data_IF_892854760914
#
_entry.id   IF_892854760914
#
_cell.length_a   1.000
_cell.length_b   1.000
_cell.length_c   1.000
_cell.angle_alpha   90.00
_cell.angle_beta   90.00
_cell.angle_gamma   90.00
#
_symmetry.space_group_name_H-M   'P 1'
#
loop_
_entity.id
_entity.type
_entity.pdbx_description
1 polymer ?
#
# COMPACT_ATOMS: atom_id res chain seq x y z
N UNK A 1 11.89 -16.81 -10.99
CA UNK A 1 12.20 -15.26 -11.73
C UNK A 1 13.67 -15.53 -12.00
N UNK A 2 13.70 -14.97 -13.60
CA UNK A 2 15.21 -15.31 -14.23
C UNK A 2 15.54 -14.07 -14.99
N UNK A 3 16.81 -13.21 -14.35
CA UNK A 3 17.49 -12.35 -15.15
C UNK A 3 18.27 -12.19 -15.85
N UNK A 4 18.45 -12.12 -16.83
CA UNK A 4 19.06 -12.26 -18.52
C UNK A 4 20.22 -11.42 -17.79
N UNK A 5 21.08 -11.16 -18.49
CA UNK A 5 22.44 -10.08 -18.85
C UNK A 5 21.48 -8.81 -19.56
N UNK A 6 20.98 -9.02 -20.59
CA UNK A 6 20.15 -8.41 -21.46
C UNK A 6 18.67 -8.51 -21.39
N UNK A 7 17.96 -7.28 -21.18
CA UNK A 7 16.71 -7.00 -20.87
C UNK A 7 15.71 -7.72 -22.16
N UNK A 8 15.32 -9.22 -22.52
CA UNK A 8 14.77 -10.05 -22.95
C UNK A 8 13.56 -9.26 -23.55
N UNK A 9 13.04 -8.36 -23.21
CA UNK A 9 11.77 -7.80 -23.02
C UNK A 9 12.13 -6.26 -23.01
N UNK A 10 12.32 -5.50 -23.96
CA UNK A 10 12.21 -3.76 -23.99
C UNK A 10 10.61 -3.20 -24.62
N UNK A 11 9.91 -2.18 -23.90
CA UNK A 11 9.23 -1.74 -24.45
C UNK A 11 9.09 -0.16 -23.92
N UNK A 12 8.44 0.93 -24.41
CA UNK A 12 8.35 2.33 -24.25
C UNK A 12 7.78 2.66 -23.09
N UNK A 13 7.67 3.56 -22.25
CA UNK A 13 7.14 3.81 -20.61
C UNK A 13 6.48 4.79 -21.58
N UNK A 14 5.53 5.39 -20.61
CA UNK A 14 4.99 6.54 -20.83
C UNK A 14 5.69 7.28 -20.13
N UNK A 15 5.73 8.69 -21.48
CA UNK A 15 6.92 9.91 -20.96
C UNK A 15 5.65 11.09 -20.37
N UNK A 16 4.40 11.13 -20.72
CA UNK A 16 3.85 12.17 -19.53
C UNK A 16 3.23 11.21 -18.52
N UNK A 17 3.11 12.46 -17.51
CA UNK A 17 2.51 12.01 -15.76
C UNK A 17 1.62 11.66 -16.06
N UNK A 18 0.88 12.33 -16.69
CA UNK A 18 -1.27 11.78 -16.54
C UNK A 18 -1.43 10.34 -16.67
N UNK A 19 -0.52 9.70 -18.36
CA UNK A 19 -1.03 8.57 -18.33
C UNK A 19 -0.61 7.41 -17.52
N UNK A 20 0.97 7.68 -16.54
CA UNK A 20 0.82 7.47 -15.73
C UNK A 20 0.71 6.85 -14.28
N UNK A 21 -0.55 8.38 -14.32
CA UNK A 21 -1.43 8.34 -13.00
C UNK A 21 -2.46 7.58 -13.53
N UNK A 22 -2.99 7.49 -14.46
CA UNK A 22 -3.99 6.35 -14.81
C UNK A 22 -4.37 5.35 -14.51
N UNK A 23 -2.42 5.07 -15.30
CA UNK A 23 -2.04 3.45 -15.16
C UNK A 23 -2.00 2.84 -13.95
N UNK A 24 -1.43 3.62 -12.41
CA UNK A 24 -1.15 3.61 -11.23
C UNK A 24 -2.66 3.31 -10.51
N UNK A 25 -3.70 4.45 -11.39
CA UNK A 25 -4.89 4.14 -10.93
C UNK A 25 -6.21 3.23 -11.01
N UNK A 26 -5.67 2.57 -12.50
CA UNK A 26 -6.24 1.10 -13.07
C UNK A 26 -5.45 0.34 -12.37
N UNK A 27 -4.43 0.04 -11.58
CA UNK A 27 -3.78 -1.16 -11.07
C UNK A 27 -4.55 -1.07 -9.50
N UNK A 28 -4.44 0.28 -8.82
CA UNK A 28 -5.26 0.43 -7.39
C UNK A 28 -7.01 0.11 -7.61
N UNK A 29 -7.37 0.16 -8.18
CA UNK A 29 -9.19 -0.17 -8.94
C UNK A 29 -8.76 -1.47 -9.32
N UNK A 30 -8.07 -2.11 -10.26
CA UNK A 30 -8.26 -3.54 -10.31
C UNK A 30 -8.16 -4.19 -8.91
N UNK A 31 -6.82 -3.40 -7.92
CA UNK A 31 -6.53 -4.11 -6.76
C UNK A 31 -7.51 -4.52 -5.72
N UNK A 32 -8.48 -3.34 -5.15
CA UNK A 32 -9.44 -3.19 -5.12
C UNK A 32 -10.59 -4.20 -5.27
N UNK A 33 -10.88 -4.38 -6.17
CA UNK A 33 -11.91 -5.22 -7.11
C UNK A 33 -11.74 -6.81 -6.19
N UNK A 34 -10.48 -7.13 -6.99
CA UNK A 34 -10.18 -8.09 -6.63
C UNK A 34 -10.13 -8.75 -4.94
N UNK A 35 -9.46 -7.38 -4.30
CA UNK A 35 -10.52 -7.56 -2.70
C UNK A 35 -11.90 -7.90 -2.37
N UNK A 36 -12.39 -7.22 -3.12
CA UNK A 36 -13.88 -7.29 -2.79
C UNK A 36 -14.64 -8.42 -3.08
N UNK A 37 -13.94 -9.04 -4.07
CA UNK A 37 -14.72 -10.16 -5.47
C UNK A 37 -14.47 -11.75 -4.41
N UNK A 38 -15.05 -12.48 -4.31
CA UNK A 38 -15.02 -14.35 -4.01
C UNK A 38 -13.73 -14.52 -4.09
N UNK A 39 -12.90 -14.05 -4.81
CA UNK A 39 -11.48 -14.56 -4.86
C UNK A 39 -10.35 -13.93 -4.18
N UNK A 40 -10.79 -13.02 -3.14
CA UNK A 40 -10.25 -12.55 -2.14
C UNK A 40 -9.06 -13.65 -1.35
N UNK A 41 -7.56 -13.54 -1.48
CA UNK A 41 -6.54 -13.73 -0.74
C UNK A 41 -6.96 -14.29 0.45
N UNK A 42 -7.32 -13.35 1.46
CA UNK A 42 -7.71 -13.47 2.83
C UNK A 42 -8.76 -14.92 3.32
N UNK A 43 -9.97 -14.88 2.67
CA UNK A 43 -10.92 -15.81 2.61
C UNK A 43 -10.43 -17.44 1.79
N UNK A 44 -10.33 -16.97 0.49
CA UNK A 44 -9.98 -18.17 -0.74
C UNK A 44 -9.16 -18.68 -0.77
N UNK A 45 -9.09 -20.06 -0.37
CA UNK A 45 -8.25 -21.06 -0.76
C UNK A 45 -7.23 -21.77 0.66
N UNK A 46 -8.18 -21.49 1.81
CA UNK A 46 -7.73 -22.15 3.36
C UNK A 46 -7.36 -23.84 2.88
N UNK A 47 -7.94 -24.62 2.14
CA UNK A 47 -7.78 -25.85 1.89
C UNK A 47 -6.94 -26.37 1.09
N UNK A 48 -5.81 -25.01 0.39
CA UNK A 48 -5.11 -25.48 -0.78
C UNK A 48 -3.49 -25.56 -0.25
N UNK A 49 -2.94 -26.19 -1.44
CA UNK A 49 -1.19 -26.28 -1.29
C UNK A 49 -0.39 -24.78 -1.39
N UNK A 50 -1.23 -23.73 -1.02
CA UNK A 50 -0.62 -22.54 -1.21
C UNK A 50 0.41 -22.40 0.45
N UNK A 51 1.61 -21.50 -0.20
CA UNK A 51 3.05 -21.79 0.88
C UNK A 51 1.95 -20.46 1.78
N UNK A 52 2.27 -20.54 2.85
CA UNK A 52 1.87 -19.41 4.23
C UNK A 52 2.18 -17.83 3.44
N UNK A 53 3.95 -17.20 3.44
CA UNK A 53 4.91 -16.69 2.88
C UNK A 53 4.00 -16.04 1.59
N UNK A 54 3.61 -17.33 0.84
CA UNK A 54 3.41 -16.81 -0.33
C UNK A 54 1.53 -16.23 -0.43
N UNK A 55 0.89 -16.42 0.37
CA UNK A 55 -0.21 -15.82 0.54
C UNK A 55 -0.02 -14.43 1.50
N UNK A 56 1.18 -14.19 2.36
CA UNK A 56 1.07 -12.84 2.60
C UNK A 56 1.56 -12.72 1.75
N UNK A 57 2.15 -12.42 0.60
CA UNK A 57 2.49 -11.54 -0.53
C UNK A 57 1.80 -11.52 -1.07
N UNK A 58 0.63 -12.05 -1.65
CA UNK A 58 -0.49 -11.97 -2.34
C UNK A 58 -1.56 -11.00 -1.56
N UNK A 59 -1.65 -10.99 -0.44
CA UNK A 59 -2.42 -10.36 0.76
C UNK A 59 -1.78 -9.06 0.82
N UNK A 60 -0.75 -8.49 0.75
CA UNK A 60 0.34 -7.63 0.80
C UNK A 60 -0.13 -6.68 -0.66
N UNK A 61 0.15 -7.10 -2.01
CA UNK A 61 -0.28 -6.71 -3.40
C UNK A 61 -1.45 -6.44 -3.24
N UNK A 62 -2.82 -7.23 -2.78
CA UNK A 62 -3.91 -7.02 -2.87
C UNK A 62 -4.56 -5.49 -2.04
N UNK A 63 -4.00 -5.38 -0.50
CA UNK A 63 -4.10 -4.47 0.23
C UNK A 63 -3.43 -3.14 -0.06
N UNK A 64 -2.41 -3.10 -0.20
CA UNK A 64 -1.42 -2.37 -0.55
C UNK A 64 -2.10 -0.52 -1.17
N UNK A 65 -3.35 -0.58 -2.08
CA UNK A 65 -4.30 0.43 -2.14
C UNK A 65 -4.81 1.22 -0.73
N UNK A 66 -5.12 0.51 0.21
CA UNK A 66 -5.82 0.64 1.11
C UNK A 66 -4.77 1.53 2.42
N UNK A 67 -3.65 1.30 2.37
CA UNK A 67 -2.57 2.28 2.62
C UNK A 67 -2.25 3.84 2.56
N UNK A 68 -2.78 3.55 1.45
CA UNK A 68 -3.50 5.44 0.97
C UNK A 68 -4.21 6.44 2.33
N UNK A 69 -5.46 5.57 2.53
CA UNK A 69 -6.16 6.14 3.94
C UNK A 69 -5.58 6.28 4.74
N UNK A 70 -4.90 5.80 5.46
CA UNK A 70 -4.04 6.29 6.40
C UNK A 70 -2.88 7.09 6.55
N UNK A 71 -2.09 7.31 5.34
CA UNK A 71 -1.15 7.68 4.80
C UNK A 71 -2.01 9.41 4.43
N UNK A 72 -2.51 9.69 4.34
CA UNK A 72 -3.61 10.93 3.79
C UNK A 72 -3.81 11.00 5.37
N UNK A 73 -4.35 10.24 5.95
CA UNK A 73 -4.83 10.88 7.55
C UNK A 73 -3.79 11.37 7.93
N UNK A 74 -2.92 10.75 8.43
CA UNK A 74 -1.00 10.48 8.60
C UNK A 74 -0.34 12.01 8.06
N UNK A 75 -0.77 12.63 6.82
CA UNK A 75 -0.56 13.57 5.89
C UNK A 75 -0.94 14.97 6.62
N UNK A 76 -2.42 15.09 7.23
CA UNK A 76 -3.42 16.10 7.11
C UNK A 76 -3.27 16.07 8.86
N UNK A 77 -2.70 14.65 9.64
CA UNK A 77 -2.80 15.10 11.11
C UNK A 77 -1.98 16.48 11.69
N UNK A 78 -0.31 16.51 11.07
CA UNK A 78 0.30 18.00 11.62
C UNK A 78 -0.36 19.12 10.97
N UNK A 79 -1.26 19.22 9.73
CA UNK A 79 -1.53 20.47 9.09
C UNK A 79 -2.89 21.06 10.78
N UNK A 80 -3.71 19.92 10.89
CA UNK A 80 -4.99 20.02 11.69
C UNK A 80 -4.39 20.59 13.15
N UNK A 81 -3.20 19.69 13.59
CA UNK A 81 -2.49 20.07 14.86
C UNK A 81 -2.18 21.48 15.11
N UNK A 82 -1.75 22.01 13.77
CA UNK A 82 -1.05 23.41 13.85
C UNK A 82 -2.13 24.28 13.87
N UNK A 83 -3.33 24.15 12.94
CA UNK A 83 -4.50 25.01 12.77
C UNK A 83 -4.93 25.08 14.09
N UNK A 84 -5.25 24.03 14.61
CA UNK A 84 -6.25 24.11 15.99
C UNK A 84 -5.65 24.37 17.20
N UNK A 85 -3.79 23.85 17.30
CA UNK A 85 -3.29 24.27 18.50
C UNK A 85 -3.39 23.40 19.48
N UNK A 86 -4.32 22.34 19.41
CA UNK A 86 -4.48 20.82 20.04
C UNK A 86 -3.35 19.94 20.03
N UNK A 87 -2.38 19.91 20.19
CA UNK A 87 -1.62 18.77 20.56
C UNK A 87 -2.06 17.51 20.99
N UNK A 88 -1.58 16.14 20.02
CA UNK A 88 -2.12 15.44 19.87
C UNK A 88 -1.10 14.19 20.99
N UNK A 89 0.13 14.66 21.38
CA UNK A 89 0.77 14.55 22.12
C UNK A 89 0.82 15.31 23.25
N UNK A 90 1.17 14.55 25.29
CA UNK A 90 0.99 15.08 25.42
C UNK A 90 2.71 15.53 25.73
N UNK A 91 2.58 16.67 26.39
CA UNK A 91 4.73 16.93 26.75
C UNK A 91 5.47 15.36 27.33
N UNK A 92 6.28 15.09 26.73
CA UNK A 92 7.08 13.62 26.93
C UNK A 92 7.50 13.69 28.18
N UNK A 93 7.11 12.96 28.95
CA UNK A 93 7.97 12.47 30.46
C UNK A 93 8.64 12.01 29.91
N UNK A 94 10.28 11.37 30.54
CA UNK A 94 11.30 10.92 30.01
C UNK A 94 11.44 9.61 29.29
N UNK A 95 10.21 8.43 29.76
CA UNK A 95 9.91 7.18 29.55
C UNK A 95 9.59 7.32 27.82
N UNK A 96 8.37 8.08 27.55
CA UNK A 96 7.76 8.36 26.18
C UNK A 96 9.13 9.17 25.39
N UNK A 97 9.94 9.94 25.47
CA UNK A 97 10.78 10.07 25.19
C UNK A 97 11.95 9.11 24.07
N UNK A 98 12.09 7.28 25.12
CA UNK A 98 13.21 6.49 24.66
C UNK A 98 12.30 5.98 24.11
N UNK A 99 10.50 5.85 23.96
CA UNK A 99 9.83 4.74 22.78
C UNK A 99 9.56 5.80 21.46
N UNK A 100 9.74 6.72 21.42
CA UNK A 100 9.21 8.03 20.12
C UNK A 100 10.75 8.01 19.81
#
# INVERSE_FOLDING_TARGET
YCCPERAAFRGSAPINLSDRLHQVLRWALGSIEIFMSHHCPLWYGWGGKLKFLQRLAYINTVVYPFTSIPLLAYCTIPAVCLLTGKFIIPTISNLASIWF
#
